data_IF_591245816203
#
_entry.id   IF_591245816203
#
_cell.length_a   1.000
_cell.length_b   1.000
_cell.length_c   1.000
_cell.angle_alpha   90.00
_cell.angle_beta   90.00
_cell.angle_gamma   90.00
#
_symmetry.space_group_name_H-M   'P 1'
#
loop_
_entity.id
_entity.type
_entity.pdbx_description
1 polymer ?
#
# COMPACT_ATOMS: atom_id res chain seq x y z
N UNK A 1 -15.05 4.13 9.31
CA UNK A 1 -13.94 5.54 9.14
C UNK A 1 -12.50 5.26 8.77
N UNK A 2 -11.99 5.58 7.34
CA UNK A 2 -10.70 5.98 7.27
C UNK A 2 -10.05 6.94 7.25
N UNK A 3 -9.29 7.36 8.26
CA UNK A 3 -8.73 7.91 8.70
C UNK A 3 -7.01 8.72 7.59
N UNK A 4 -7.52 9.97 7.60
CA UNK A 4 -6.71 10.55 6.59
C UNK A 4 -5.50 11.39 7.09
N UNK A 5 -4.20 10.88 7.35
CA UNK A 5 -3.32 11.38 7.60
C UNK A 5 -2.55 12.23 6.77
N UNK A 6 -2.13 13.72 6.98
CA UNK A 6 -1.26 14.52 6.53
C UNK A 6 -0.10 13.59 6.04
N UNK A 7 0.58 13.97 4.93
CA UNK A 7 1.85 13.28 4.49
C UNK A 7 3.18 13.03 5.45
N UNK A 8 2.85 14.14 6.34
CA UNK A 8 3.83 14.02 7.30
C UNK A 8 3.70 13.26 8.34
N UNK A 9 2.57 13.52 8.78
CA UNK A 9 2.01 12.44 9.98
C UNK A 9 2.42 10.66 9.66
N UNK A 10 1.75 10.44 8.54
CA UNK A 10 2.09 8.88 8.15
C UNK A 10 3.64 8.80 8.10
N UNK A 11 4.61 9.72 7.64
CA UNK A 11 6.00 9.71 7.37
C UNK A 11 6.19 9.20 8.69
N UNK A 12 6.21 10.13 9.49
CA UNK A 12 6.34 10.06 11.00
C UNK A 12 6.08 9.03 11.69
N UNK A 13 4.97 8.22 11.43
CA UNK A 13 4.65 7.26 12.21
C UNK A 13 5.26 6.26 11.29
N UNK A 14 5.59 6.20 10.15
CA UNK A 14 5.92 5.03 9.58
C UNK A 14 7.59 5.11 10.15
N UNK A 15 7.89 6.12 10.52
CA UNK A 15 9.53 6.46 11.22
C UNK A 15 9.51 5.64 12.56
N UNK A 16 8.58 6.05 12.92
CA UNK A 16 8.66 5.55 14.82
C UNK A 16 8.19 4.21 14.13
N UNK A 17 7.73 3.26 13.83
CA UNK A 17 7.66 2.11 13.70
C UNK A 17 8.98 1.36 13.48
N UNK A 18 10.10 1.75 13.53
CA UNK A 18 11.44 1.42 12.97
C UNK A 18 11.07 0.60 12.08
N UNK A 19 10.63 0.89 10.32
CA UNK A 19 10.92 0.24 9.75
C UNK A 19 12.10 -0.35 8.52
N UNK A 20 13.23 0.12 9.56
CA UNK A 20 14.82 -0.01 9.06
C UNK A 20 14.93 -1.59 9.22
N UNK A 21 14.09 -2.34 9.91
CA UNK A 21 14.10 -3.82 9.56
C UNK A 21 14.49 -4.71 8.38
N UNK A 22 15.78 -5.03 8.10
CA UNK A 22 15.50 -5.71 6.53
C UNK A 22 14.43 -6.28 6.10
N UNK A 23 13.84 -6.49 5.72
CA UNK A 23 12.78 -7.25 4.95
C UNK A 23 13.31 -8.46 5.45
N UNK A 24 12.77 -9.81 5.76
CA UNK A 24 13.18 -11.22 5.90
C UNK A 24 13.81 -11.80 4.88
N UNK A 25 15.08 -12.21 5.08
CA UNK A 25 15.92 -12.68 3.71
C UNK A 25 15.66 -12.80 1.99
N UNK A 26 14.77 -11.80 1.25
CA UNK A 26 14.13 -11.83 0.12
C UNK A 26 13.13 -12.84 -0.20
N UNK A 27 12.43 -13.04 0.85
CA UNK A 27 11.05 -14.21 0.65
C UNK A 27 10.42 -13.87 -0.15
N UNK A 28 9.81 -14.30 -0.99
CA UNK A 28 9.02 -13.68 -2.34
C UNK A 28 7.92 -13.79 -1.99
N UNK A 29 7.37 -12.35 -0.63
CA UNK A 29 6.30 -12.36 -0.39
C UNK A 29 5.63 -11.63 -2.06
N UNK A 30 4.22 -11.15 -1.98
CA UNK A 30 3.16 -11.17 -2.57
C UNK A 30 3.03 -9.51 -2.57
N UNK A 31 2.44 -9.04 -3.43
CA UNK A 31 2.22 -7.38 -4.03
C UNK A 31 1.22 -7.55 -4.71
N UNK A 32 0.43 -6.26 -4.61
CA UNK A 32 -0.58 -6.20 -6.05
C UNK A 32 0.07 -5.09 -7.01
N UNK A 33 0.65 -5.56 -8.34
CA UNK A 33 0.84 -4.98 -9.32
C UNK A 33 -0.16 -4.69 -9.88
N UNK A 34 -0.40 -3.29 -10.44
CA UNK A 34 -1.29 -2.61 -11.21
C UNK A 34 -0.61 -1.91 -12.59
N UNK A 35 -1.15 -1.29 -13.44
CA UNK A 35 -0.79 -0.52 -14.33
C UNK A 35 -0.44 0.77 -13.66
N UNK A 36 0.82 1.74 -14.08
CA UNK A 36 0.91 2.99 -13.31
C UNK A 36 -0.13 3.67 -12.99
N UNK A 37 -0.39 4.10 -11.47
CA UNK A 37 -1.45 4.68 -10.85
C UNK A 37 -1.00 5.74 -10.07
N UNK A 38 -1.01 7.18 -10.53
CA UNK A 38 -0.29 8.60 -10.02
C UNK A 38 -1.11 8.55 -8.64
N UNK A 39 0.06 9.26 -7.42
CA UNK A 39 -0.77 9.12 -6.30
C UNK A 39 -1.05 10.67 -6.45
N UNK A 40 -2.37 10.83 -5.78
CA UNK A 40 -3.19 11.69 -6.05
C UNK A 40 -2.52 13.02 -5.23
N UNK A 41 -1.45 12.73 -4.04
CA UNK A 41 -1.29 13.57 -3.09
C UNK A 41 0.19 14.58 -3.51
N UNK A 42 0.88 13.53 -4.82
CA UNK A 42 2.00 14.12 -4.93
C UNK A 42 2.58 14.16 -6.39
N UNK A 43 1.88 13.33 -7.23
CA UNK A 43 1.31 13.16 -8.65
C UNK A 43 2.25 11.63 -9.21
N UNK A 44 3.46 11.14 -8.40
CA UNK A 44 4.34 10.65 -8.66
C UNK A 44 3.59 8.76 -8.88
N UNK A 45 3.80 8.24 -10.07
CA UNK A 45 3.35 7.15 -10.33
C UNK A 45 3.77 5.81 -9.93
N UNK A 46 2.75 4.90 -9.43
CA UNK A 46 3.25 3.86 -8.95
C UNK A 46 2.62 2.29 -9.55
N UNK A 47 3.45 1.77 -9.94
CA UNK A 47 2.71 0.16 -10.47
C UNK A 47 2.20 -1.06 -9.53
N UNK A 48 2.04 0.12 -8.39
CA UNK A 48 1.62 -1.09 -7.43
C UNK A 48 0.67 -0.52 -6.30
N UNK A 49 -0.10 -1.27 -5.51
CA UNK A 49 -0.98 -0.93 -4.29
C UNK A 49 -0.06 -0.19 -3.22
N UNK A 50 0.11 0.97 -2.89
CA UNK A 50 0.86 1.44 -2.43
C UNK A 50 -0.07 2.24 -0.95
N UNK A 51 0.59 2.11 0.34
CA UNK A 51 0.17 2.60 1.33
C UNK A 51 1.64 3.68 1.45
N UNK A 52 1.25 5.09 0.96
CA UNK A 52 1.95 5.98 1.02
C UNK A 52 3.57 5.72 0.74
N UNK A 53 3.26 5.68 -0.48
CA UNK A 53 4.53 5.10 -1.27
C UNK A 53 5.66 3.47 -0.67
N UNK A 54 4.58 3.55 0.42
CA UNK A 54 5.12 1.61 0.54
C UNK A 54 4.17 1.03 -0.18
N UNK A 55 5.19 -0.42 -0.88
CA UNK A 55 4.33 -1.20 -1.59
C UNK A 55 3.60 -2.44 -0.43
N UNK A 56 2.31 -2.41 -0.44
CA UNK A 56 1.69 -3.55 0.99
C UNK A 56 1.95 -5.23 0.02
N UNK A 57 2.74 -5.63 1.04
CA UNK A 57 3.11 -6.99 0.86
C UNK A 57 2.71 -8.20 1.99
N UNK A 58 2.49 -9.11 1.25
CA UNK A 58 2.18 -10.42 2.27
C UNK A 58 2.91 -11.50 1.86
N UNK A 59 2.91 -12.27 2.99
CA UNK A 59 3.72 -13.80 2.59
C UNK A 59 3.11 -14.53 1.35
N UNK A 60 1.46 -14.82 1.80
CA UNK A 60 0.72 -15.48 0.91
C UNK A 60 -0.01 -14.64 0.07
N UNK A 61 -0.66 -15.19 -1.50
CA UNK A 61 -1.46 -14.49 -1.78
C UNK A 61 -2.64 -14.01 -1.26
N UNK A 62 -3.50 -15.15 -0.67
CA UNK A 62 -4.96 -14.66 -0.26
C UNK A 62 -5.54 -13.75 0.52
N UNK A 63 -4.54 -12.86 1.58
CA UNK A 63 -4.40 -11.72 2.42
C UNK A 63 -5.01 -10.48 1.50
N UNK A 64 -4.28 -10.38 0.02
CA UNK A 64 -4.05 -9.47 -0.64
C UNK A 64 -5.81 -9.09 -1.87
N UNK A 65 -6.09 -10.79 -1.70
CA UNK A 65 -7.37 -10.90 -2.83
C UNK A 65 -8.40 -9.20 -2.59
N UNK A 66 -8.84 -9.14 -1.12
CA UNK A 66 -10.07 -8.14 -0.89
C UNK A 66 -9.53 -7.08 -1.61
N UNK A 67 -7.83 -6.45 -1.22
CA UNK A 67 -7.27 -5.30 -1.71
C UNK A 67 -7.10 -5.27 -3.39
N UNK A 68 -6.99 -6.12 -3.73
CA UNK A 68 -7.24 -6.47 -5.54
C UNK A 68 -8.42 -6.27 -5.89
N UNK A 69 -9.58 -6.89 -5.38
CA UNK A 69 -10.95 -6.43 -5.25
C UNK A 69 -11.49 -4.86 -5.39
N UNK A 70 -10.95 -4.50 -4.46
CA UNK A 70 -11.03 -2.73 -4.08
C UNK A 70 -10.55 -2.29 -5.31
N UNK A 71 -8.73 -2.75 -5.36
CA UNK A 71 -8.30 -1.85 -6.74
C UNK A 71 -8.88 -1.43 -8.01
N UNK A 72 -9.50 -3.32 -8.35
CA UNK A 72 -10.40 -3.49 -9.37
C UNK A 72 -12.19 -2.19 -9.79
N UNK A 73 -12.36 -2.37 -8.30
CA UNK A 73 -13.77 -1.57 -8.32
C UNK A 73 -13.72 0.06 -8.47
N UNK A 74 -12.08 0.58 -8.67
CA UNK A 74 -12.17 1.70 -8.86
C UNK A 74 -10.72 1.96 -9.99
N UNK A 75 -11.27 1.25 -10.79
CA UNK A 75 -10.37 1.14 -12.52
C UNK A 75 -8.96 1.03 -12.41
N UNK A 76 -8.85 0.06 -11.32
CA UNK A 76 -7.23 -0.27 -11.55
C UNK A 76 -7.17 -1.81 -12.33
N UNK A 77 -6.03 -2.79 -12.76
CA UNK A 77 -5.78 -4.03 -13.00
C UNK A 77 -5.30 -4.46 -12.41
N UNK A 78 -5.15 -5.09 -11.13
CA UNK A 78 -4.42 -5.57 -10.07
C UNK A 78 -4.26 -6.91 -10.57
N UNK A 79 -2.97 -7.28 -10.11
CA UNK A 79 -2.46 -8.71 -10.24
C UNK A 79 -1.92 -8.89 -9.60
N UNK A 80 -2.02 -10.00 -8.38
CA UNK A 80 -1.14 -10.40 -7.17
C UNK A 80 0.19 -11.03 -7.58
N UNK A 81 1.01 -10.63 -7.45
CA UNK A 81 2.77 -11.62 -8.11
C UNK A 81 3.45 -11.30 -6.80
N UNK A 82 4.68 -12.41 -6.79
CA UNK A 82 5.77 -12.34 -5.96
C UNK A 82 6.53 -11.17 -6.38
N UNK A 83 6.69 -9.93 -5.43
CA UNK A 83 7.75 -9.11 -5.27
C UNK A 83 8.93 -9.33 -5.27
N UNK A 84 9.62 -8.70 -6.23
CA UNK A 84 11.49 -8.52 -6.74
C UNK A 84 11.89 -7.44 -5.86
N UNK A 85 11.72 -6.67 -5.15
CA UNK A 85 11.78 -5.61 -4.13
C UNK A 85 12.29 -4.38 -5.03
N UNK A 86 12.72 -3.12 -4.90
CA UNK A 86 12.79 -2.10 -5.41
C UNK A 86 12.49 -0.76 -4.78
N UNK A 87 11.38 -0.93 -4.00
CA UNK A 87 10.35 0.34 -3.63
C UNK A 87 10.35 -0.13 -1.77
N UNK A 88 10.43 1.06 -0.69
CA UNK A 88 10.11 0.62 0.53
C UNK A 88 8.79 -0.20 1.01
N UNK A 89 8.70 -1.35 1.17
CA UNK A 89 7.38 -2.13 1.67
C UNK A 89 7.01 -1.80 3.49
N UNK A 90 5.36 -2.46 3.12
CA UNK A 90 4.68 -2.64 4.03
C UNK A 90 4.33 -3.65 3.88
N UNK A 91 4.07 -4.13 5.72
CA UNK A 91 3.37 -5.63 5.23
C UNK A 91 1.69 -5.23 5.64
N UNK A 92 0.92 -6.43 5.14
CA UNK A 92 -0.58 -6.02 4.81
C UNK A 92 -1.10 -6.13 6.50
N UNK A 93 -0.28 -6.40 7.60
CA UNK A 93 -0.66 -6.51 8.89
C UNK A 93 -0.30 -5.28 9.47
N UNK A 94 1.04 -4.90 9.44
CA UNK A 94 1.43 -3.06 9.95
C UNK A 94 0.56 -2.49 9.03
N UNK A 95 0.13 -2.15 8.07
CA UNK A 95 -0.89 -1.32 7.10
C UNK A 95 -2.03 -1.24 7.87
N UNK A 96 -2.83 -2.76 8.07
CA UNK A 96 -4.11 -2.75 8.31
C UNK A 96 -3.93 -2.00 10.44
N UNK A 97 -2.71 -2.38 10.84
CA UNK A 97 -2.43 -1.83 12.61
C UNK A 97 -2.71 0.13 12.48
N UNK A 98 -1.85 0.47 11.08
CA UNK A 98 -2.33 1.93 10.88
C UNK A 98 -3.86 2.38 10.92
N UNK A 99 -4.73 1.74 10.44
CA UNK A 99 -5.43 2.32 9.65
C UNK A 99 -6.03 2.16 8.83
N UNK A 100 -4.87 1.52 8.02
CA UNK A 100 -5.11 1.41 6.44
C UNK A 100 -4.76 2.48 5.71
N UNK A 101 -3.43 3.51 6.04
CA UNK A 101 -3.52 4.72 5.31
C UNK A 101 -3.05 4.97 4.11
N UNK A 102 -3.56 5.56 3.01
CA UNK A 102 -3.32 5.75 1.61
C UNK A 102 -2.95 7.59 1.27
N UNK A 103 -2.23 7.10 0.32
CA UNK A 103 -1.42 8.75 0.26
C UNK A 103 -2.93 9.52 -0.64
N UNK A 104 -4.12 9.07 -0.89
CA UNK A 104 -5.10 10.31 -1.04
C UNK A 104 -6.18 9.20 -1.11
N UNK A 105 -7.52 9.52 -0.58
CA UNK A 105 -8.96 9.31 -0.53
C UNK A 105 -9.22 9.86 -2.02
N UNK A 106 -9.90 9.81 -2.92
CA UNK A 106 -11.05 10.87 -3.35
C UNK A 106 -11.87 11.28 -2.67
N UNK A 107 -12.04 12.60 -2.50
CA UNK A 107 -13.00 13.08 -1.47
C UNK A 107 -14.30 12.27 -1.27
N UNK A 108 -15.23 12.28 -2.93
CA UNK A 108 -16.46 11.49 -2.99
C UNK A 108 -16.58 9.83 -2.26
N UNK A 109 -15.25 9.01 -2.47
CA UNK A 109 -15.52 7.69 -1.97
C UNK A 109 -15.44 7.27 -0.57
N UNK A 110 -14.95 8.40 0.21
CA UNK A 110 -15.04 8.43 1.78
C UNK A 110 -16.26 8.26 2.43
N UNK A 111 -16.91 6.65 2.88
CA UNK A 111 -18.33 7.15 3.54
C UNK A 111 -18.24 8.09 4.65
N UNK A 112 -19.04 9.05 4.40
CA UNK A 112 -19.59 9.77 5.70
C UNK A 112 -20.37 9.13 7.25
#
# INVERSE_FOLDING_TARGET
>A
MSTVYEVEELEQALQDLQLDDPAPEKELWYAINTDPWPCPACGDEFEWVTACHHVVIAETPDPLLEHAAIAKKVGRNPRIVKYDGGLPTITLYQWRALGRPVHGVRRDLSPQ
#
